data_IF_510591984220
#
_entry.id   IF_510591984220
#
_cell.length_a   1.000
_cell.length_b   1.000
_cell.length_c   1.000
_cell.angle_alpha   90.00
_cell.angle_beta   90.00
_cell.angle_gamma   90.00
#
_symmetry.space_group_name_H-M   'P 1'
#
loop_
_entity.id
_entity.type
_entity.pdbx_description
1 polymer ?
#
# COMPACT_ATOMS: atom_id res chain seq x y z
N UNK A 1 -15.72 1.99 66.09
CA UNK A 1 -15.43 3.58 65.35
C UNK A 1 -14.50 2.34 64.17
N UNK A 2 -14.84 1.97 63.02
CA UNK A 2 -14.19 1.15 61.88
C UNK A 2 -13.49 2.10 61.03
N UNK A 3 -11.96 1.85 61.29
CA UNK A 3 -11.09 2.14 60.76
C UNK A 3 -10.98 2.18 58.97
N UNK A 4 -11.47 2.85 58.16
CA UNK A 4 -11.02 2.37 56.34
C UNK A 4 -9.72 2.91 56.56
N UNK A 5 -8.76 1.94 55.93
CA UNK A 5 -7.69 1.96 55.22
C UNK A 5 -7.98 1.99 53.88
N UNK A 6 -7.56 3.41 53.45
CA UNK A 6 -7.78 3.69 51.76
C UNK A 6 -7.02 3.26 51.11
N UNK A 7 -6.10 2.13 50.42
CA UNK A 7 -4.95 1.53 49.50
C UNK A 7 -5.27 2.85 48.73
N UNK A 8 -4.38 3.37 48.41
CA UNK A 8 -3.88 4.49 47.17
C UNK A 8 -2.80 3.68 46.43
N UNK A 9 -3.42 2.87 45.47
CA UNK A 9 -2.32 2.24 44.43
C UNK A 9 -1.73 3.27 43.51
N UNK A 10 -0.57 3.52 43.72
CA UNK A 10 0.22 4.72 42.78
C UNK A 10 0.48 3.34 41.62
N UNK A 11 -0.44 3.56 40.27
CA UNK A 11 0.00 3.43 39.11
C UNK A 11 1.02 4.00 38.90
N UNK A 12 2.28 3.91 38.92
CA UNK A 12 3.33 4.48 37.91
C UNK A 12 3.46 3.78 36.72
N UNK A 13 2.94 4.56 35.76
CA UNK A 13 2.81 3.94 34.23
C UNK A 13 4.10 4.10 33.79
N UNK A 14 5.44 3.18 34.24
CA UNK A 14 6.19 3.40 33.24
C UNK A 14 6.00 2.52 32.22
N UNK A 15 6.14 3.69 31.09
CA UNK A 15 6.86 4.01 30.19
C UNK A 15 7.88 3.10 29.99
N UNK A 16 8.03 1.76 29.68
CA UNK A 16 8.59 0.98 28.92
C UNK A 16 9.41 1.65 27.24
N UNK A 17 9.34 3.03 27.16
CA UNK A 17 10.62 2.89 25.84
C UNK A 17 11.61 2.17 26.49
N UNK A 18 12.31 1.17 26.17
CA UNK A 18 13.02 0.42 25.81
C UNK A 18 14.10 1.85 24.92
N UNK A 19 15.35 2.74 25.88
CA UNK A 19 16.46 4.06 25.48
C UNK A 19 17.00 2.27 25.00
N UNK A 20 17.43 1.90 23.65
CA UNK A 20 18.32 1.35 23.45
C UNK A 20 19.94 2.12 23.92
N UNK A 21 20.35 2.36 24.74
CA UNK A 21 21.67 2.77 25.52
C UNK A 21 22.51 3.05 24.51
N UNK A 22 22.64 2.39 23.14
CA UNK A 22 23.76 2.64 22.23
C UNK A 22 23.42 3.65 21.13
N UNK A 23 22.70 4.67 21.10
CA UNK A 23 22.53 5.23 20.28
C UNK A 23 23.85 6.16 19.22
N UNK A 24 23.94 6.06 18.26
CA UNK A 24 25.01 7.14 17.69
C UNK A 24 24.53 8.44 16.71
N UNK A 25 25.12 9.59 17.19
CA UNK A 25 24.84 10.62 16.43
C UNK A 25 24.70 10.45 14.99
N UNK A 26 24.97 10.97 13.90
CA UNK A 26 24.56 11.48 12.78
C UNK A 26 24.77 12.79 11.95
N UNK A 27 25.53 13.92 12.57
CA UNK A 27 25.04 15.14 11.88
C UNK A 27 24.54 15.57 10.57
N UNK A 28 22.87 16.14 10.55
CA UNK A 28 22.97 16.62 9.31
C UNK A 28 22.94 18.00 9.34
N UNK A 29 22.40 18.68 9.82
CA UNK A 29 22.79 20.28 9.96
C UNK A 29 23.01 20.58 10.98
N UNK A 30 24.63 21.24 11.21
CA UNK A 30 25.34 22.01 12.25
C UNK A 30 25.41 23.30 11.94
N UNK A 31 26.37 23.90 13.24
CA UNK A 31 26.35 25.81 13.19
C UNK A 31 26.72 25.99 12.27
N UNK A 32 28.12 25.24 11.61
CA UNK A 32 28.84 25.86 9.88
C UNK A 32 28.42 24.82 8.68
N UNK A 33 28.26 24.00 9.05
CA UNK A 33 27.82 22.67 8.28
C UNK A 33 26.74 22.28 7.84
N UNK A 34 26.63 21.72 6.26
CA UNK A 34 24.93 21.12 6.10
C UNK A 34 25.85 19.47 5.09
N UNK A 35 25.21 18.86 5.45
CA UNK A 35 25.92 17.37 5.09
C UNK A 35 25.38 16.91 3.57
N UNK A 36 26.42 17.07 2.88
CA UNK A 36 25.59 16.40 1.34
C UNK A 36 25.13 15.00 1.21
N UNK A 37 24.24 14.95 -0.13
CA UNK A 37 23.83 13.74 0.13
C UNK A 37 24.06 13.22 -1.81
N UNK A 38 24.70 12.10 -1.30
CA UNK A 38 25.47 11.76 -2.63
C UNK A 38 24.43 10.34 -3.06
N UNK A 39 24.25 10.47 -4.52
CA UNK A 39 23.04 9.64 -5.61
C UNK A 39 24.05 9.08 -6.53
N UNK A 40 23.78 7.56 -6.68
CA UNK A 40 24.37 7.06 -8.33
C UNK A 40 23.87 7.49 -9.43
N UNK A 41 24.84 7.93 -10.58
CA UNK A 41 23.72 9.03 -11.44
C UNK A 41 23.43 8.11 -12.49
N UNK A 42 22.76 6.94 -12.42
CA UNK A 42 21.94 6.59 -13.07
C UNK A 42 20.89 5.66 -11.91
N UNK A 43 20.79 6.83 -10.37
CA UNK A 43 19.53 6.43 -9.87
C UNK A 43 18.12 6.85 -10.37
N UNK A 44 17.23 5.63 -9.88
CA UNK A 44 15.71 5.89 -10.45
C UNK A 44 14.72 7.20 -9.90
N UNK A 45 14.09 7.47 -10.85
CA UNK A 45 13.40 8.32 -10.66
C UNK A 45 12.80 9.03 -9.83
N UNK A 46 12.14 7.57 -8.84
CA UNK A 46 11.34 7.62 -7.79
C UNK A 46 12.21 7.86 -6.36
N UNK A 47 13.58 7.27 -6.44
CA UNK A 47 14.63 7.47 -5.86
C UNK A 47 15.20 8.80 -5.53
N UNK A 48 15.24 9.56 -7.07
CA UNK A 48 15.81 11.08 -6.92
C UNK A 48 14.51 11.95 -6.42
N UNK A 49 13.14 11.63 -6.77
CA UNK A 49 11.84 12.19 -5.87
C UNK A 49 12.38 12.46 -4.92
N UNK A 50 12.25 11.13 -4.13
CA UNK A 50 11.94 11.03 -2.48
C UNK A 50 13.60 11.70 -1.83
N UNK A 51 14.48 11.56 -2.36
CA UNK A 51 15.92 12.58 -1.84
C UNK A 51 15.83 13.97 -1.86
N UNK A 52 14.95 14.40 -3.19
CA UNK A 52 14.79 15.84 -3.23
C UNK A 52 13.15 16.36 -2.20
N UNK A 53 12.68 15.31 -1.82
CA UNK A 53 11.66 15.42 -0.45
C UNK A 53 12.43 15.54 0.92
N UNK A 54 13.38 14.62 0.94
CA UNK A 54 14.30 14.90 2.39
C UNK A 54 14.78 16.47 2.15
N UNK A 55 15.68 16.62 1.57
CA UNK A 55 16.47 17.53 1.24
C UNK A 55 15.62 19.08 1.54
N UNK A 56 14.25 18.86 1.22
CA UNK A 56 13.19 19.79 1.16
C UNK A 56 12.47 20.28 2.42
N UNK A 57 12.43 18.71 3.18
CA UNK A 57 11.94 18.61 4.39
C UNK A 57 13.01 19.12 5.45
N UNK A 58 14.50 18.89 5.28
CA UNK A 58 15.50 19.22 5.82
C UNK A 58 15.75 20.81 5.91
N UNK A 59 15.60 21.44 4.89
CA UNK A 59 15.10 22.88 4.70
C UNK A 59 14.21 23.72 5.09
N UNK A 60 12.74 22.63 5.22
CA UNK A 60 11.79 23.72 5.96
C UNK A 60 12.04 23.43 7.19
N UNK A 61 12.80 22.33 8.06
CA UNK A 61 12.77 22.45 9.64
C UNK A 61 14.07 23.61 10.26
N UNK A 62 15.28 23.82 8.88
CA UNK A 62 16.60 24.42 9.26
C UNK A 62 16.94 25.88 8.85
N UNK A 63 16.00 25.73 7.51
CA UNK A 63 16.32 26.82 6.42
C UNK A 63 17.91 26.55 5.63
N UNK A 64 18.21 25.67 6.14
CA UNK A 64 19.67 24.75 4.73
C UNK A 64 19.01 23.53 3.89
N UNK A 65 19.37 23.61 3.11
CA UNK A 65 19.03 22.67 1.39
C UNK A 65 20.02 22.05 1.64
N UNK A 66 20.16 20.55 1.99
CA UNK A 66 21.42 19.95 2.07
C UNK A 66 21.53 19.77 -0.47
N UNK A 67 22.63 19.55 -0.39
CA UNK A 67 23.01 19.70 -1.69
C UNK A 67 22.77 18.38 -2.28
N UNK A 68 22.89 18.17 -3.54
CA UNK A 68 22.40 16.33 -4.34
C UNK A 68 23.61 16.28 -4.97
N UNK A 69 24.53 15.40 -5.10
CA UNK A 69 25.77 15.23 -5.80
C UNK A 69 25.74 13.62 -6.49
N UNK A 70 25.67 13.91 -7.88
CA UNK A 70 25.78 12.32 -8.14
C UNK A 70 27.67 11.94 -8.08
N UNK A 71 27.62 10.67 -7.79
CA UNK A 71 28.83 10.19 -7.12
C UNK A 71 29.12 8.38 -7.67
N UNK A 72 29.88 8.40 -8.26
CA UNK A 72 30.10 6.70 -8.46
C UNK A 72 31.15 5.59 -7.03
N UNK A 73 31.43 6.36 -5.88
CA UNK A 73 31.80 6.13 -4.64
C UNK A 73 31.64 6.83 -3.56
N UNK A 74 31.95 5.84 -2.91
CA UNK A 74 31.84 6.69 -1.45
C UNK A 74 32.72 7.21 -0.98
N UNK A 75 33.06 8.54 -0.71
CA UNK A 75 34.58 9.21 -0.53
C UNK A 75 35.21 10.08 0.69
N UNK A 76 33.70 11.21 0.56
CA UNK A 76 34.08 12.12 1.63
C UNK A 76 32.39 11.60 2.64
N UNK A 77 33.04 12.57 3.67
CA UNK A 77 31.75 12.50 4.78
C UNK A 77 30.42 13.44 3.53
N UNK A 78 29.36 12.18 4.03
CA UNK A 78 27.98 12.30 3.51
C UNK A 78 27.34 11.69 3.62
N UNK A 79 25.85 11.70 3.24
CA UNK A 79 24.65 10.61 3.20
C UNK A 79 24.77 9.93 1.86
N UNK A 80 25.46 8.49 1.76
CA UNK A 80 25.35 7.59 0.48
C UNK A 80 23.85 6.85 0.13
N UNK A 81 22.98 7.46 -0.60
CA UNK A 81 21.79 6.72 -0.63
C UNK A 81 21.75 5.87 -2.30
N UNK A 82 21.05 4.99 -2.32
CA UNK A 82 21.11 3.69 -3.38
C UNK A 82 20.26 2.64 -3.64
N UNK A 83 20.42 2.08 -4.48
CA UNK A 83 20.38 0.20 -4.08
C UNK A 83 21.17 -0.12 -4.38
N UNK A 84 21.06 -1.61 -3.23
CA UNK A 84 22.39 -2.07 -3.49
C UNK A 84 23.15 -2.72 -4.72
N UNK A 85 22.37 -2.65 -5.63
CA UNK A 85 23.31 -2.71 -6.77
C UNK A 85 23.91 -1.94 -7.73
N UNK A 86 24.27 -0.73 -7.06
CA UNK A 86 23.96 1.02 -7.31
C UNK A 86 25.96 0.61 -7.37
N UNK A 87 26.48 1.11 -8.29
CA UNK A 87 28.35 1.70 -8.34
C UNK A 87 28.62 2.39 -7.08
N UNK A 88 27.69 2.71 -5.60
CA UNK A 88 28.05 3.44 -4.73
C UNK A 88 28.36 2.50 -3.74
N UNK A 89 27.71 0.90 -3.69
CA UNK A 89 27.63 0.01 -2.95
C UNK A 89 27.96 -1.13 -3.49
N UNK A 90 29.74 -1.29 -3.98
CA UNK A 90 30.51 -2.54 -4.44
C UNK A 90 30.72 -3.29 -3.46
N UNK A 91 30.25 -3.31 -2.02
CA UNK A 91 30.58 -4.46 -1.09
C UNK A 91 29.96 -5.65 -0.79
N UNK A 92 29.97 -6.35 -1.34
CA UNK A 92 29.67 -7.66 -1.54
C UNK A 92 28.88 -8.19 -0.41
N UNK A 93 28.87 -7.40 1.29
CA UNK A 93 28.70 -7.87 2.18
C UNK A 93 27.50 -7.07 2.16
N UNK A 94 27.07 -6.27 2.05
CA UNK A 94 25.86 -5.32 1.83
C UNK A 94 25.26 -5.63 0.80
N UNK A 95 25.67 -6.29 -0.35
CA UNK A 95 24.82 -6.79 -1.37
C UNK A 95 24.22 -8.33 -0.97
N UNK A 96 24.81 -8.74 -0.16
CA UNK A 96 24.10 -10.09 -0.19
C UNK A 96 23.18 -9.83 1.74
N UNK A 97 23.06 -8.88 2.05
CA UNK A 97 22.25 -9.06 2.82
C UNK A 97 20.77 -8.52 2.30
N UNK A 98 20.89 -7.62 1.71
CA UNK A 98 19.54 -7.41 0.81
C UNK A 98 19.25 -7.70 -0.39
N UNK A 99 19.92 -8.60 -0.62
CA UNK A 99 20.14 -9.33 -2.51
C UNK A 99 18.76 -10.13 -2.27
N UNK A 100 17.76 -9.76 -3.47
CA UNK A 100 16.57 -11.04 -3.32
C UNK A 100 15.44 -10.81 -2.04
N UNK A 101 15.75 -9.50 -1.46
CA UNK A 101 14.59 -9.12 -0.55
C UNK A 101 13.53 -8.52 -0.88
N UNK A 102 12.39 -8.29 -0.72
CA UNK A 102 11.22 -7.31 -1.28
C UNK A 102 11.25 -6.14 -0.16
N UNK A 103 11.65 -4.97 -0.84
CA UNK A 103 11.51 -3.44 -0.29
C UNK A 103 12.15 -3.33 1.71
N UNK A 104 13.36 -4.12 1.32
CA UNK A 104 13.98 -4.14 2.36
C UNK A 104 14.59 -2.96 2.31
N UNK A 105 15.49 -2.68 3.62
CA UNK A 105 16.75 -1.33 3.74
C UNK A 105 17.40 -1.48 4.90
N UNK A 106 18.70 -0.86 5.08
CA UNK A 106 19.54 -0.59 5.67
C UNK A 106 20.21 0.65 5.60
N UNK A 107 20.33 1.38 7.25
CA UNK A 107 20.71 2.20 7.42
C UNK A 107 22.05 2.60 8.43
N UNK A 108 23.16 2.70 7.99
CA UNK A 108 24.37 2.71 8.80
C UNK A 108 25.40 3.66 8.87
N UNK A 109 25.54 3.85 10.34
CA UNK A 109 26.75 4.81 9.80
C UNK A 109 28.46 3.93 10.04
N UNK A 110 28.89 4.32 8.82
CA UNK A 110 30.20 3.83 8.88
C UNK A 110 31.41 5.78 9.18
N UNK A 111 32.26 5.10 9.78
CA UNK A 111 32.86 6.34 10.21
C UNK A 111 32.03 7.88 10.06
N UNK A 112 31.97 8.51 9.47
CA UNK A 112 31.54 9.73 9.03
C UNK A 112 30.92 10.06 7.86
N UNK A 113 30.41 8.73 7.04
CA UNK A 113 29.51 8.52 6.44
C UNK A 113 28.14 7.59 6.89
N UNK A 114 27.09 8.48 6.47
CA UNK A 114 25.60 7.43 6.45
C UNK A 114 25.56 6.73 5.42
N UNK A 115 25.21 5.35 5.34
CA UNK A 115 24.84 4.82 4.27
C UNK A 115 23.33 3.92 4.21
N UNK A 116 22.58 4.14 3.17
CA UNK A 116 21.28 4.16 2.97
C UNK A 116 21.07 3.75 1.78
N UNK A 117 20.63 2.16 2.07
CA UNK A 117 21.02 1.42 0.92
C UNK A 117 19.58 0.57 1.04
N UNK A 118 18.79 0.55 -0.10
CA UNK A 118 17.69 -0.38 -0.28
C UNK A 118 17.63 -1.61 -0.99
N UNK A 119 17.11 -2.79 -1.15
CA UNK A 119 17.27 -3.99 -1.88
C UNK A 119 16.89 -3.76 -3.27
N UNK A 120 15.65 -2.88 -3.14
CA UNK A 120 15.03 -2.21 -4.50
C UNK A 120 14.50 -0.84 -4.25
N UNK A 121 13.98 -0.08 -5.65
CA UNK A 121 13.83 1.55 -5.55
C UNK A 121 12.99 1.58 -4.12
N UNK A 122 11.72 0.93 -4.23
CA UNK A 122 11.05 0.99 -3.25
C UNK A 122 11.95 1.11 -1.75
N UNK A 123 12.02 -0.11 -1.28
CA UNK A 123 13.35 -0.15 -0.35
C UNK A 123 14.06 0.77 0.14
N UNK A 124 14.98 1.46 -1.35
CA UNK A 124 15.67 2.91 -1.04
C UNK A 124 14.86 3.60 -0.53
N UNK A 125 13.43 4.02 -1.13
CA UNK A 125 12.27 5.24 -0.68
C UNK A 125 12.02 5.27 0.43
N UNK A 126 11.49 3.95 0.72
CA UNK A 126 11.90 3.52 2.48
C UNK A 126 12.42 4.26 3.30
N UNK A 127 13.85 3.53 3.24
CA UNK A 127 14.90 4.04 4.13
C UNK A 127 14.72 5.88 4.14
N UNK A 128 14.61 6.45 2.96
CA UNK A 128 14.64 7.96 2.99
C UNK A 128 13.54 8.45 3.73
N UNK A 129 12.48 7.82 3.90
CA UNK A 129 11.27 8.42 4.57
C UNK A 129 11.42 7.81 5.78
N UNK A 130 12.18 6.88 6.37
CA UNK A 130 12.63 6.21 7.93
C UNK A 130 13.68 7.38 8.38
N UNK A 131 14.42 7.75 7.40
CA UNK A 131 15.54 9.67 8.02
C UNK A 131 14.21 10.61 8.33
N UNK A 132 13.43 10.42 7.30
CA UNK A 132 12.56 11.79 7.53
C UNK A 132 11.90 11.53 8.75
N UNK A 133 11.29 10.72 9.09
CA UNK A 133 10.45 10.40 10.47
C UNK A 133 11.08 10.52 11.76
N UNK A 134 12.39 9.63 11.67
CA UNK A 134 13.16 9.96 13.24
C UNK A 134 14.04 11.21 13.30
N UNK A 135 13.75 12.12 11.91
CA UNK A 135 14.12 14.04 11.89
C UNK A 135 12.64 14.57 12.94
N UNK A 136 11.38 14.08 12.66
CA UNK A 136 10.76 14.42 13.02
C UNK A 136 9.45 15.71 12.32
N UNK A 137 9.41 14.30 10.95
CA UNK A 137 8.86 14.93 9.41
C UNK A 137 7.44 13.60 9.98
N UNK A 138 6.30 14.84 10.27
CA UNK A 138 5.22 13.67 9.95
C UNK A 138 4.85 13.28 8.39
N UNK A 139 4.63 11.84 7.95
CA UNK A 139 3.77 11.41 6.70
C UNK A 139 3.01 12.02 6.32
N UNK A 140 2.20 12.95 7.39
CA UNK A 140 0.77 13.50 7.23
C UNK A 140 0.59 14.91 7.04
N UNK A 141 2.30 15.66 6.82
CA UNK A 141 2.46 17.19 6.70
C UNK A 141 1.57 18.04 6.15
N UNK A 142 1.43 17.22 4.99
CA UNK A 142 1.28 17.85 4.05
C UNK A 142 -0.77 17.42 3.79
N UNK A 143 -1.23 16.51 4.11
CA UNK A 143 -2.73 15.86 4.28
C UNK A 143 -3.16 16.92 5.18
N UNK A 144 -2.66 16.65 6.91
CA UNK A 144 -2.71 17.42 7.71
C UNK A 144 -2.84 18.68 8.46
N UNK A 145 -1.82 19.27 7.65
CA UNK A 145 -1.19 20.43 7.95
C UNK A 145 -0.11 20.43 9.04
N UNK A 146 0.21 19.73 9.38
CA UNK A 146 1.02 18.96 10.13
C UNK A 146 2.46 20.30 10.09
N UNK A 147 2.73 20.78 11.07
CA UNK A 147 3.64 22.10 10.83
C UNK A 147 4.74 21.42 11.97
N UNK A 148 5.97 21.61 10.81
CA UNK A 148 7.49 21.11 10.96
C UNK A 148 8.12 22.23 11.99
N UNK A 149 8.70 21.55 13.08
CA UNK A 149 9.38 22.35 14.25
C UNK A 149 10.68 22.83 14.02
N UNK A 150 10.85 24.20 13.81
CA UNK A 150 12.03 24.86 13.24
C UNK A 150 13.42 24.81 14.65
N UNK A 151 14.59 24.27 13.69
CA UNK A 151 16.01 23.97 14.49
C UNK A 151 17.07 24.38 13.87
N UNK A 152 18.00 24.60 14.41
CA UNK A 152 19.04 25.42 14.22
C UNK A 152 20.46 24.12 13.37
N UNK A 153 19.93 23.39 14.30
CA UNK A 153 20.66 21.88 14.23
C UNK A 153 20.52 20.76 14.20
N UNK A 154 20.24 20.09 13.42
CA UNK A 154 19.34 18.70 12.89
C UNK A 154 20.66 17.31 12.74
N UNK A 155 20.06 16.46 13.99
CA UNK A 155 20.99 15.44 14.16
C UNK A 155 19.95 13.94 13.58
N UNK A 156 20.52 13.12 13.27
CA UNK A 156 19.95 11.63 12.98
C UNK A 156 20.62 11.08 14.16
N UNK A 157 19.23 10.28 14.50
CA UNK A 157 20.10 9.29 15.84
C UNK A 157 19.73 7.80 15.07
N UNK A 158 20.46 7.04 15.59
CA UNK A 158 20.45 5.97 14.81
C UNK A 158 21.43 4.78 16.20
N UNK A 159 20.64 3.47 16.22
CA UNK A 159 21.20 2.51 16.63
C UNK A 159 22.78 1.99 16.15
N UNK A 160 23.37 1.76 17.58
CA UNK A 160 24.95 2.04 16.94
C UNK A 160 25.41 0.77 15.99
N UNK A 161 24.63 0.20 15.99
CA UNK A 161 25.04 -1.61 14.75
C UNK A 161 23.60 -1.22 13.45
N UNK A 162 23.08 0.47 12.67
CA UNK A 162 22.54 0.82 12.37
C UNK A 162 20.72 0.27 12.77
N UNK A 163 20.08 0.63 11.57
CA UNK A 163 18.89 0.02 11.39
C UNK A 163 18.93 -0.88 10.24
N UNK A 164 18.16 -1.96 10.09
CA UNK A 164 17.69 -2.33 8.54
C UNK A 164 16.05 -3.18 9.36
N UNK A 165 15.84 -3.07 8.16
CA UNK A 165 13.79 -3.22 8.12
C UNK A 165 13.28 -3.66 7.14
N UNK A 166 12.38 -4.58 7.17
CA UNK A 166 11.88 -5.31 5.91
C UNK A 166 10.60 -4.82 6.08
N UNK A 167 9.42 -4.87 5.15
CA UNK A 167 7.92 -5.48 5.46
C UNK A 167 7.44 -6.72 5.87
N UNK A 168 7.03 -7.10 6.96
CA UNK A 168 6.25 -8.48 7.30
C UNK A 168 5.27 -8.78 6.56
N UNK A 169 4.52 -7.40 5.69
CA UNK A 169 3.26 -8.11 4.56
C UNK A 169 3.98 -7.48 3.17
N UNK A 170 3.84 -8.32 2.43
CA UNK A 170 4.15 -7.78 0.92
C UNK A 170 3.24 -6.85 0.49
N UNK A 171 2.04 -6.58 0.14
CA UNK A 171 1.08 -5.92 -0.23
C UNK A 171 0.91 -5.14 1.29
N UNK A 172 0.83 -3.64 1.44
CA UNK A 172 0.37 -2.54 2.06
C UNK A 172 -0.25 -1.46 1.52
N UNK A 173 -1.56 -1.47 1.39
CA UNK A 173 -2.39 0.20 1.02
C UNK A 173 -3.39 0.51 1.67
N UNK A 174 -3.69 1.28 0.95
CA UNK A 174 -5.46 1.76 1.44
C UNK A 174 -6.39 1.21 0.17
N UNK A 175 -7.62 1.00 0.14
CA UNK A 175 -8.38 1.04 -0.27
C UNK A 175 -9.35 2.13 -0.11
N UNK A 176 -9.43 3.36 -1.61
CA UNK A 176 -10.36 4.18 -1.21
C UNK A 176 -11.72 4.48 -1.81
N UNK A 177 -12.40 3.88 -0.54
CA UNK A 177 -14.16 3.64 -0.60
C UNK A 177 -14.92 5.04 0.45
N UNK A 178 -16.03 5.35 0.36
CA UNK A 178 -16.77 6.42 0.89
C UNK A 178 -15.55 7.64 0.11
N UNK A 179 -15.46 7.83 -0.45
CA UNK A 179 -14.56 9.08 -1.29
C UNK A 179 -15.92 10.26 -1.80
N UNK A 180 -16.77 9.81 -1.95
CA UNK A 180 -18.51 10.85 -2.57
C UNK A 180 -18.77 11.85 -1.27
N UNK A 181 -17.91 11.16 0.37
CA UNK A 181 -18.29 11.90 1.73
C UNK A 181 -17.31 13.21 1.88
N UNK A 182 -16.14 13.30 0.94
CA UNK A 182 -15.11 13.78 1.27
C UNK A 182 -14.43 14.40 0.35
N UNK A 183 -12.89 13.44 -0.59
CA UNK A 183 -11.88 13.33 -1.24
C UNK A 183 -12.78 13.87 -2.62
N UNK A 184 -13.79 13.21 -2.97
CA UNK A 184 -14.06 13.09 -4.48
C UNK A 184 -14.86 15.26 -4.67
N UNK A 185 -15.50 15.38 -4.10
CA UNK A 185 -15.50 17.14 -3.78
C UNK A 185 -14.56 18.34 -3.68
N UNK A 186 -14.26 17.25 -2.74
CA UNK A 186 -12.54 18.39 -2.65
C UNK A 186 -11.86 18.35 -3.55
N UNK A 187 -11.49 17.13 -4.55
CA UNK A 187 -10.44 17.37 -5.38
C UNK A 187 -11.39 17.89 -6.84
N UNK A 188 -12.49 17.15 -6.72
CA UNK A 188 -13.44 18.42 -7.85
C UNK A 188 -13.25 20.04 -8.14
N UNK A 189 -13.97 20.19 -6.83
CA UNK A 189 -14.19 21.68 -6.63
C UNK A 189 -12.91 22.88 -5.80
N UNK A 190 -11.78 21.57 -5.43
CA UNK A 190 -10.88 22.98 -4.72
C UNK A 190 -9.19 22.51 -5.34
N UNK A 191 -8.89 21.16 -4.74
CA UNK A 191 -7.35 20.93 -5.48
C UNK A 191 -7.20 20.29 -7.17
N UNK A 192 -8.10 19.61 -7.40
CA UNK A 192 -7.94 19.53 -9.16
C UNK A 192 -9.37 19.94 -10.00
N UNK A 193 -9.55 20.99 -9.70
CA UNK A 193 -10.67 21.61 -10.72
C UNK A 193 -10.90 21.02 -12.20
N UNK A 194 -9.79 21.40 -13.11
CA UNK A 194 -9.72 21.22 -14.12
C UNK A 194 -9.75 19.46 -14.94
N UNK A 195 -9.36 18.91 -14.01
CA UNK A 195 -9.98 17.56 -13.75
C UNK A 195 -11.77 16.91 -13.51
N UNK A 196 -11.85 17.91 -12.45
CA UNK A 196 -13.68 17.90 -12.01
C UNK A 196 -13.76 16.67 -10.93
N UNK A 197 -12.52 16.04 -10.82
CA UNK A 197 -12.75 14.23 -10.12
C UNK A 197 -11.67 14.03 -9.67
N UNK A 198 -11.47 12.75 -8.93
CA UNK A 198 -9.68 12.28 -8.47
C UNK A 198 -9.46 12.24 -9.91
N UNK A 199 -8.04 13.05 -9.85
CA UNK A 199 -7.13 12.83 -11.42
C UNK A 199 -6.11 12.66 -10.29
N UNK A 200 -5.19 12.66 -11.75
CA UNK A 200 -3.31 12.58 -11.41
C UNK A 200 -3.26 13.13 -10.43
N UNK A 201 -3.33 14.74 -10.02
CA UNK A 201 -2.93 15.35 -9.22
C UNK A 201 -3.40 14.60 -7.65
N UNK A 202 -4.44 14.77 -7.88
CA UNK A 202 -4.81 13.77 -6.36
C UNK A 202 -4.53 12.35 -6.09
N UNK A 203 -4.23 11.77 -7.25
CA UNK A 203 -3.62 9.96 -6.88
C UNK A 203 -2.09 10.75 -6.55
N UNK A 204 -1.77 11.44 -7.10
CA UNK A 204 0.56 11.43 -6.88
C UNK A 204 0.00 12.45 -5.22
N UNK A 205 -0.39 12.95 -4.97
CA UNK A 205 -0.43 13.35 -3.83
C UNK A 205 -0.68 11.88 -2.43
N UNK A 206 -1.73 11.21 -2.97
CA UNK A 206 -1.88 9.63 -2.38
C UNK A 206 -1.16 8.89 -1.96
N UNK A 207 -0.55 8.70 -3.52
CA UNK A 207 1.26 7.95 -3.43
C UNK A 207 1.94 8.55 -2.95
N UNK A 208 2.57 9.30 -2.78
CA UNK A 208 3.28 9.80 -1.84
C UNK A 208 3.24 10.41 -0.62
N UNK A 209 2.12 10.04 -0.04
CA UNK A 209 1.40 9.45 1.27
C UNK A 209 1.70 8.30 1.88
N UNK A 210 1.12 7.89 0.25
CA UNK A 210 1.67 5.73 1.26
C UNK A 210 3.12 5.25 0.69
N UNK A 211 4.08 6.00 -0.48
CA UNK A 211 5.20 5.76 0.22
C UNK A 211 5.86 6.12 2.10
N UNK A 212 5.59 7.71 1.92
CA UNK A 212 5.98 8.37 3.24
C UNK A 212 5.28 7.23 4.46
N UNK A 213 4.44 6.63 4.19
CA UNK A 213 4.11 5.56 5.27
C UNK A 213 4.42 4.06 4.91
N UNK A 214 5.10 4.12 4.01
CA UNK A 214 5.93 2.67 3.34
C UNK A 214 5.15 1.77 2.91
N UNK A 215 4.19 2.15 2.42
CA UNK A 215 3.30 1.69 1.59
C UNK A 215 3.58 1.53 0.16
N UNK A 216 2.30 0.45 -0.43
CA UNK A 216 3.11 0.05 -2.28
C UNK A 216 1.65 0.07 -2.75
N UNK A 217 0.63 -0.18 -2.36
CA UNK A 217 -0.78 -0.78 -2.71
C UNK A 217 -1.56 -0.02 -2.81
N UNK A 218 -2.45 0.38 -3.72
CA UNK A 218 -3.65 1.13 -3.47
C UNK A 218 -5.07 -0.04 -3.82
N UNK A 219 -6.56 0.07 -3.94
CA UNK A 219 -7.38 0.13 -4.88
C UNK A 219 -8.08 1.23 -4.41
N UNK A 220 -8.69 2.21 -6.17
CA UNK A 220 -8.74 3.01 -6.47
C UNK A 220 -10.49 3.24 -5.99
N UNK A 221 -10.56 4.45 -6.08
CA UNK A 221 -12.24 5.22 -5.66
C UNK A 221 -12.92 4.39 -6.76
N UNK A 222 -14.20 4.24 -6.49
CA UNK A 222 -15.34 3.56 -7.23
C UNK A 222 -16.70 3.94 -7.31
N UNK A 223 -16.75 4.70 -5.97
CA UNK A 223 -18.51 5.22 -6.08
C UNK A 223 -18.63 5.92 -7.56
N UNK A 224 -20.19 6.05 -7.14
CA UNK A 224 -20.69 6.37 -8.96
C UNK A 224 -20.64 7.66 -8.86
N UNK A 225 -19.81 8.94 -7.84
CA UNK A 225 -19.79 10.45 -8.13
C UNK A 225 -17.84 10.14 -8.87
N UNK A 226 -17.52 9.05 -8.84
CA UNK A 226 -15.63 8.82 -9.22
C UNK A 226 -15.94 8.07 -10.70
N UNK A 227 -15.14 8.87 -11.50
CA UNK A 227 -14.76 8.17 -12.61
C UNK A 227 -13.50 7.04 -11.87
N UNK A 228 -13.99 6.00 -13.00
CA UNK A 228 -12.66 4.83 -13.04
C UNK A 228 -11.36 5.22 -13.19
N UNK A 229 -10.45 4.90 -12.01
CA UNK A 229 -9.44 4.94 -12.22
C UNK A 229 -8.61 5.15 -13.41
N UNK A 230 -9.01 4.05 -14.28
CA UNK A 230 -7.90 3.90 -15.55
C UNK A 230 -8.91 4.88 -16.73
N UNK A 231 -9.86 5.19 -16.40
CA UNK A 231 -10.91 6.27 -17.50
C UNK A 231 -10.56 7.43 -17.56
N UNK A 232 -9.56 8.25 -16.73
CA UNK A 232 -9.01 9.31 -16.14
C UNK A 232 -7.66 9.14 -17.09
N UNK A 233 -6.78 10.18 -17.94
CA UNK A 233 -5.77 10.75 -18.49
C UNK A 233 -5.02 10.76 -17.48
N UNK A 234 -3.43 10.36 -17.02
CA UNK A 234 -2.50 10.51 -15.91
C UNK A 234 -2.56 9.72 -14.85
N UNK A 235 -3.54 9.08 -14.68
CA UNK A 235 -3.90 8.03 -13.30
C UNK A 235 -2.90 7.14 -13.09
N UNK A 236 -2.85 6.48 -14.48
CA UNK A 236 -2.10 5.28 -14.35
C UNK A 236 -0.71 5.76 -14.46
N UNK A 237 -0.32 6.67 -15.62
CA UNK A 237 1.25 7.31 -15.47
C UNK A 237 1.91 7.49 -14.28
N UNK A 238 0.81 8.00 -13.25
CA UNK A 238 1.18 8.18 -11.32
C UNK A 238 1.76 7.30 -11.06
N UNK A 239 0.80 6.24 -11.08
CA UNK A 239 1.04 4.85 -10.46
C UNK A 239 2.18 4.45 -11.07
N UNK A 240 2.66 4.30 -12.39
CA UNK A 240 4.11 3.85 -12.59
C UNK A 240 5.08 4.48 -12.28
N UNK A 241 5.12 5.84 -11.80
CA UNK A 241 5.82 6.96 -11.43
C UNK A 241 6.44 6.91 -10.42
N UNK A 242 5.32 6.23 -8.95
CA UNK A 242 5.43 6.15 -8.03
C UNK A 242 5.50 4.87 -7.87
N UNK A 243 5.86 3.60 -8.68
CA UNK A 243 5.89 2.14 -8.45
C UNK A 243 4.59 1.99 -7.19
N UNK A 244 3.22 2.69 -7.72
CA UNK A 244 2.42 1.78 -6.49
C UNK A 244 1.25 0.47 -7.67
N UNK A 245 1.78 -0.41 -6.51
CA UNK A 245 0.93 -1.04 -6.94
C UNK A 245 -0.71 -0.94 -7.38
N UNK A 246 -1.44 -1.18 -8.32
CA UNK A 246 -3.21 -0.93 -8.36
C UNK A 246 -3.64 -2.41 -8.24
N UNK A 247 -4.66 -2.64 -7.13
CA UNK A 247 -5.39 -3.80 -7.51
C UNK A 247 -6.99 -3.34 -7.40
N UNK A 248 -7.86 -4.01 -6.92
CA UNK A 248 -9.07 -3.73 -7.17
C UNK A 248 -10.05 -4.44 -5.98
N UNK A 249 -11.17 -3.83 -5.61
CA UNK A 249 -12.14 -4.47 -4.42
C UNK A 249 -12.93 -5.97 -5.20
N UNK A 250 -13.09 -6.31 -4.21
CA UNK A 250 -14.06 -7.69 -4.43
C UNK A 250 -15.63 -7.88 -6.16
N UNK A 251 -15.65 -6.28 -5.76
CA UNK A 251 -17.24 -5.55 -6.51
C UNK A 251 -16.66 -5.54 -8.12
N UNK A 252 -14.84 -5.31 -8.30
CA UNK A 252 -14.36 -4.62 -9.66
C UNK A 252 -13.12 -5.54 -9.83
N UNK A 253 -14.02 -6.67 -10.62
CA UNK A 253 -12.95 -7.61 -11.25
C UNK A 253 -12.19 -7.64 -11.96
N UNK A 254 -10.94 -7.77 -12.40
CA UNK A 254 -10.31 -7.21 -13.44
C UNK A 254 -9.89 -6.13 -13.65
N UNK A 255 -9.53 -5.30 -12.22
CA UNK A 255 -9.55 -3.74 -12.60
C UNK A 255 -10.33 -2.93 -13.34
N UNK A 256 -11.72 -3.21 -13.34
CA UNK A 256 -12.60 -2.55 -14.01
C UNK A 256 -13.65 -2.03 -12.97
N UNK A 257 -13.52 -0.93 -12.99
CA UNK A 257 -14.72 -0.41 -11.93
C UNK A 257 -16.28 -0.43 -12.79
N UNK A 258 -17.17 -1.49 -12.44
CA UNK A 258 -18.18 -1.83 -12.95
C UNK A 258 -19.29 -0.92 -13.25
N UNK A 259 -19.34 0.11 -12.08
CA UNK A 259 -20.21 1.33 -11.86
C UNK A 259 -20.07 2.50 -12.93
N UNK A 260 -18.79 2.99 -13.16
CA UNK A 260 -18.68 3.65 -14.68
C UNK A 260 -18.61 3.80 -15.60
N UNK A 261 -17.64 2.35 -15.57
CA UNK A 261 -17.05 1.65 -16.62
C UNK A 261 -18.44 0.87 -17.95
N UNK A 262 -18.97 0.03 -17.29
CA UNK A 262 -20.15 -1.29 -17.71
C UNK A 262 -21.52 -0.29 -18.21
N UNK A 263 -21.39 0.13 -19.28
CA UNK A 263 -22.78 0.72 -20.14
C UNK A 263 -23.55 -0.35 -20.22
N UNK A 264 -25.08 -1.05 -20.17
CA UNK A 264 -25.64 -1.41 -20.37
C UNK A 264 -26.18 -1.13 -21.60
N UNK A 265 -26.53 -0.11 -22.14
CA UNK A 265 -26.66 0.27 -23.14
C UNK A 265 -25.77 -0.05 -24.80
N UNK A 266 -24.69 -0.59 -24.27
CA UNK A 266 -23.30 -0.54 -24.99
C UNK A 266 -23.40 -2.25 -24.92
N UNK A 267 -22.68 -2.70 -23.36
CA UNK A 267 -22.50 -3.93 -23.36
C UNK A 267 -23.63 -5.08 -22.92
N UNK A 268 -24.65 -4.05 -22.87
CA UNK A 268 -26.12 -5.44 -22.34
C UNK A 268 -25.77 -5.62 -20.72
N UNK A 269 -26.60 -6.76 -20.61
CA UNK A 269 -26.79 -6.89 -18.66
C UNK A 269 -24.95 -7.36 -18.29
N UNK A 270 -24.35 -7.04 -17.07
CA UNK A 270 -23.53 -7.72 -16.71
C UNK A 270 -24.32 -9.09 -15.67
N UNK A 271 -23.88 -9.77 -16.64
CA UNK A 271 -24.63 -11.29 -16.48
C UNK A 271 -23.94 -12.22 -17.21
N UNK A 272 -23.18 -13.00 -16.40
CA UNK A 272 -22.22 -13.92 -17.56
C UNK A 272 -22.68 -15.51 -17.67
N UNK A 273 -24.01 -15.44 -16.87
CA UNK A 273 -24.88 -16.44 -17.55
C UNK A 273 -25.39 -16.69 -19.02
N UNK A 274 -25.93 -14.99 -19.57
CA UNK A 274 -26.43 -14.75 -20.52
C UNK A 274 -25.19 -13.78 -21.30
N UNK A 275 -24.24 -13.56 -21.04
CA UNK A 275 -23.91 -12.41 -21.61
C UNK A 275 -21.97 -12.30 -21.56
N UNK A 276 -21.39 -13.65 -21.27
CA UNK A 276 -20.45 -14.01 -21.39
C UNK A 276 -19.30 -13.26 -21.91
N UNK A 277 -19.71 -13.46 -23.42
CA UNK A 277 -18.79 -12.87 -24.73
C UNK A 277 -18.53 -10.97 -24.24
N UNK A 278 -19.67 -10.35 -24.03
CA UNK A 278 -19.09 -9.21 -23.65
C UNK A 278 -18.30 -8.69 -22.51
N UNK A 279 -18.84 -9.32 -21.86
CA UNK A 279 -18.55 -9.73 -20.27
C UNK A 279 -16.63 -10.05 -20.02
N UNK A 280 -16.01 -10.93 -20.97
CA UNK A 280 -14.97 -11.28 -21.39
C UNK A 280 -14.63 -10.37 -22.19
N UNK A 281 -14.64 -9.51 -22.85
CA UNK A 281 -14.60 -8.75 -24.15
C UNK A 281 -14.23 -7.43 -23.02
N UNK A 282 -14.72 -7.02 -22.10
CA UNK A 282 -14.50 -5.86 -21.22
C UNK A 282 -13.95 -6.29 -19.94
N UNK A 283 -13.07 -7.60 -19.67
CA UNK A 283 -12.19 -7.65 -18.85
C UNK A 283 -10.74 -7.71 -19.75
N UNK A 284 -11.04 -8.61 -21.40
CA UNK A 284 -9.74 -8.38 -22.12
C UNK A 284 -9.15 -7.20 -22.32
N UNK A 285 -10.15 -6.23 -22.45
CA UNK A 285 -9.58 -4.62 -23.22
C UNK A 285 -9.28 -3.98 -21.90
N UNK A 286 -9.34 -4.36 -20.42
CA UNK A 286 -8.36 -3.99 -19.85
C UNK A 286 -7.00 -4.31 -19.30
N UNK A 287 -6.80 -5.56 -19.98
CA UNK A 287 -5.78 -6.47 -19.43
C UNK A 287 -4.54 -6.22 -20.77
N UNK A 288 -5.30 -5.71 -21.65
CA UNK A 288 -4.46 -5.30 -23.02
C UNK A 288 -3.88 -3.75 -22.61
N UNK A 289 -4.83 -2.89 -21.79
CA UNK A 289 -4.26 -2.15 -21.44
C UNK A 289 -3.06 -1.84 -20.84
N UNK A 290 -3.01 -2.71 -19.57
CA UNK A 290 -2.10 -2.99 -18.12
C UNK A 290 -1.32 -3.34 -19.16
N UNK A 291 -0.58 -4.48 -19.69
CA UNK A 291 0.24 -4.94 -20.51
C UNK A 291 0.65 -3.76 -21.25
N UNK A 292 0.17 -2.83 -21.80
CA UNK A 292 0.63 -2.16 -22.68
C UNK A 292 1.55 -0.78 -21.90
N UNK A 293 0.96 -0.31 -20.90
CA UNK A 293 1.14 0.35 -20.06
C UNK A 293 2.53 -0.06 -18.85
N UNK A 294 2.50 -1.19 -18.27
CA UNK A 294 3.36 -2.08 -17.72
C UNK A 294 3.46 -1.58 -16.42
N UNK A 295 1.84 -1.24 -15.33
CA UNK A 295 1.64 -1.00 -14.59
C UNK A 295 2.37 -2.34 -13.58
N UNK A 296 2.40 -2.11 -12.17
CA UNK A 296 2.29 -3.32 -10.65
C UNK A 296 0.75 -3.37 -10.62
N UNK A 297 0.58 -4.31 -10.82
CA UNK A 297 -1.31 -4.76 -10.39
C UNK A 297 -1.41 -6.22 -9.76
N UNK A 298 -2.26 -5.90 -9.30
CA UNK A 298 -3.33 -7.25 -8.42
C UNK A 298 -4.40 -7.57 -8.99
N UNK A 299 -4.58 -8.71 -9.58
CA UNK A 299 -5.57 -8.97 -10.49
C UNK A 299 -6.94 -9.94 -9.21
N UNK A 300 -7.87 -8.68 -9.03
CA UNK A 300 -8.55 -9.55 -8.65
C UNK A 300 -9.73 -10.30 -9.50
N UNK A 301 -10.00 -11.80 -8.70
CA UNK A 301 -10.86 -12.55 -9.42
C UNK A 301 -12.18 -13.12 -8.76
N UNK A 302 -13.43 -13.78 -10.14
CA UNK A 302 -14.37 -14.22 -9.57
C UNK A 302 -15.22 -12.66 -10.71
N UNK A 303 -16.70 -12.87 -9.43
CA UNK A 303 -17.68 -11.59 -9.87
C UNK A 303 -18.44 -11.48 -9.25
N UNK A 304 -19.53 -10.21 -9.10
CA UNK A 304 -20.50 -9.96 -8.11
C UNK A 304 -21.50 -9.30 -9.45
N UNK A 305 -22.12 -8.93 -8.52
CA UNK A 305 -23.01 -7.68 -9.70
C UNK A 305 -22.57 -6.46 -9.37
N UNK A 306 -23.22 -5.78 -10.75
CA UNK A 306 -22.80 -4.26 -10.47
C UNK A 306 -22.95 -3.53 -9.31
N UNK A 307 -21.71 -2.52 -8.62
CA UNK A 307 -22.25 -1.66 -7.43
C UNK A 307 -22.58 -2.73 -6.03
N UNK A 308 -21.52 -3.53 -5.75
CA UNK A 308 -21.46 -4.45 -4.55
C UNK A 308 -22.83 -5.29 -4.39
N UNK A 309 -23.83 -5.76 -5.32
CA UNK A 309 -24.86 -6.35 -5.61
C UNK A 309 -24.45 -7.97 -5.76
N UNK A 310 -25.16 -8.73 -5.67
CA UNK A 310 -24.51 -10.61 -6.07
C UNK A 310 -24.72 -10.52 -7.17
N UNK A 311 -24.36 -11.89 -7.68
CA UNK A 311 -24.29 -12.03 -9.40
C UNK A 311 -25.65 -12.57 -9.27
N UNK A 312 -26.18 -11.91 -10.43
CA UNK A 312 -27.32 -12.33 -11.11
C UNK A 312 -27.64 -14.03 -12.13
N UNK A 313 -28.73 -14.53 -12.41
CA UNK A 313 -28.68 -15.34 -13.16
C UNK A 313 -28.73 -17.23 -12.25
N UNK A 314 -27.95 -17.42 -11.11
CA UNK A 314 -27.86 -18.48 -10.64
C UNK A 314 -29.17 -19.23 -9.74
N UNK A 315 -29.68 -19.76 -10.08
CA UNK A 315 -30.96 -20.48 -9.30
C UNK A 315 -30.56 -20.94 -8.03
N UNK A 316 -29.68 -21.60 -7.97
CA UNK A 316 -29.11 -21.91 -6.53
C UNK A 316 -27.61 -22.04 -6.18
N UNK A 317 -27.38 -21.85 -4.78
CA UNK A 317 -25.97 -22.34 -3.97
C UNK A 317 -25.02 -22.77 -5.50
N UNK A 318 -25.12 -24.18 -5.64
CA UNK A 318 -24.49 -25.05 -6.35
C UNK A 318 -24.11 -24.72 -7.96
N UNK A 319 -25.06 -23.95 -8.53
CA UNK A 319 -25.01 -22.71 -9.89
C UNK A 319 -23.98 -21.46 -9.51
N UNK A 320 -24.23 -20.99 -8.55
CA UNK A 320 -23.58 -19.88 -8.13
C UNK A 320 -21.92 -20.12 -7.72
N UNK A 321 -21.48 -21.00 -6.99
CA UNK A 321 -20.40 -21.99 -7.08
C UNK A 321 -19.81 -22.68 -8.46
N UNK A 322 -20.88 -22.97 -8.92
CA UNK A 322 -20.23 -23.56 -10.47
C UNK A 322 -19.55 -22.87 -11.65
N UNK A 323 -20.37 -21.48 -11.47
CA UNK A 323 -19.83 -20.40 -12.17
C UNK A 323 -19.32 -19.41 -11.93
N UNK A 324 -19.13 -19.33 -10.44
CA UNK A 324 -17.77 -18.28 -10.07
C UNK A 324 -16.25 -19.52 -10.25
N UNK A 325 -16.36 -20.73 -10.31
CA UNK A 325 -15.32 -21.73 -10.84
C UNK A 325 -14.76 -21.32 -12.59
N UNK A 326 -15.60 -21.64 -12.93
CA UNK A 326 -15.87 -21.00 -14.19
C UNK A 326 -15.24 -19.61 -14.32
N UNK A 327 -15.62 -18.89 -14.04
CA UNK A 327 -15.69 -17.36 -14.11
C UNK A 327 -13.66 -16.96 -14.07
N UNK A 328 -13.58 -17.80 -12.59
CA UNK A 328 -12.03 -18.09 -12.19
C UNK A 328 -11.58 -18.62 -12.88
N UNK A 329 -11.64 -19.42 -14.05
CA UNK A 329 -10.80 -20.28 -14.86
C UNK A 329 -10.68 -19.84 -15.86
N UNK A 330 -11.83 -18.92 -16.92
CA UNK A 330 -11.42 -18.55 -17.84
C UNK A 330 -10.50 -17.17 -17.52
N UNK A 331 -10.80 -15.83 -16.52
CA UNK A 331 -10.11 -14.89 -16.32
C UNK A 331 -8.32 -14.92 -15.98
N UNK A 332 -8.63 -16.53 -15.52
CA UNK A 332 -6.86 -16.92 -15.18
C UNK A 332 -6.76 -17.50 -16.49
N UNK A 333 -7.05 -17.96 -17.70
CA UNK A 333 -6.54 -18.12 -19.09
C UNK A 333 -6.48 -16.88 -19.73
N UNK A 334 -7.49 -15.75 -19.87
CA UNK A 334 -7.11 -14.60 -20.04
C UNK A 334 -5.59 -13.91 -19.70
N UNK A 335 -5.70 -13.71 -18.26
CA UNK A 335 -4.28 -13.47 -17.83
C UNK A 335 -2.96 -14.35 -18.21
N UNK A 336 -2.87 -15.60 -18.58
CA UNK A 336 -1.50 -16.22 -18.96
C UNK A 336 -1.75 -15.88 -20.26
N UNK A 337 -2.83 -15.82 -21.00
CA UNK A 337 -2.66 -15.36 -22.79
C UNK A 337 -2.15 -14.16 -23.15
N UNK A 338 -2.89 -13.18 -21.77
CA UNK A 338 -2.32 -11.48 -22.11
C UNK A 338 -0.87 -11.49 -21.73
N UNK A 339 -0.44 -11.44 -20.42
CA UNK A 339 0.95 -12.12 -20.09
C UNK A 339 2.34 -12.60 -20.47
N UNK A 340 1.57 -13.76 -21.07
CA UNK A 340 2.39 -14.59 -21.28
C UNK A 340 3.76 -15.06 -20.60
N UNK A 341 3.41 -15.30 -19.33
CA UNK A 341 3.74 -15.46 -17.74
C UNK A 341 3.33 -16.83 -16.97
N UNK A 342 3.92 -17.17 -16.28
CA UNK A 342 3.30 -18.70 -15.84
C UNK A 342 2.52 -17.75 -14.48
N UNK A 343 1.10 -18.08 -14.26
CA UNK A 343 0.31 -17.69 -13.18
C UNK A 343 0.62 -17.35 -12.00
N UNK A 344 1.68 -18.05 -11.26
CA UNK A 344 2.10 -18.24 -10.17
C UNK A 344 2.94 -16.54 -9.73
N UNK A 345 3.46 -15.95 -11.51
CA UNK A 345 4.26 -15.23 -11.28
C UNK A 345 3.39 -13.83 -11.65
N UNK A 346 2.00 -13.80 -12.02
CA UNK A 346 1.06 -12.67 -11.98
C UNK A 346 0.36 -12.77 -10.81
N UNK A 347 0.08 -11.80 -9.68
CA UNK A 347 0.03 -11.49 -8.53
C UNK A 347 -2.01 -10.92 -8.72
N UNK A 348 -2.41 -12.26 -8.09
CA UNK A 348 -4.12 -12.74 -8.38
C UNK A 348 -4.57 -12.21 -7.25
N UNK A 349 -5.64 -12.02 -6.52
CA UNK A 349 -6.23 -11.86 -5.15
C UNK A 349 -7.79 -12.49 -5.55
N UNK A 350 -8.70 -13.04 -4.50
CA UNK A 350 -9.85 -13.68 -4.53
C UNK A 350 -10.56 -12.87 -3.02
N UNK A 351 -11.42 -12.07 -2.55
CA UNK A 351 -12.15 -11.90 -1.75
C UNK A 351 -13.41 -12.41 -1.49
N UNK A 352 -13.23 -12.93 -0.47
CA UNK A 352 -14.77 -13.80 -0.27
C UNK A 352 -15.75 -13.20 0.71
N UNK A 353 -16.23 -11.73 0.12
CA UNK A 353 -17.09 -11.04 0.52
C UNK A 353 -18.47 -11.02 0.75
N UNK A 354 -19.60 -11.23 1.55
CA UNK A 354 -20.35 -11.50 1.99
C UNK A 354 -21.10 -12.71 1.39
N UNK A 355 -22.12 -12.64 0.49
CA UNK A 355 -22.33 -14.29 0.06
C UNK A 355 -21.43 -14.73 -0.67
N UNK A 356 -20.35 -14.22 -1.39
CA UNK A 356 -18.97 -15.01 -1.69
C UNK A 356 -18.55 -15.60 -0.81
N UNK A 357 -18.70 -15.13 0.62
CA UNK A 357 -18.07 -16.03 1.81
C UNK A 357 -18.87 -17.37 2.05
N UNK A 358 -20.16 -17.47 1.95
CA UNK A 358 -21.09 -18.67 1.80
C UNK A 358 -20.76 -19.35 0.86
N UNK A 359 -20.02 -19.08 -0.54
CA UNK A 359 -19.35 -19.67 -1.75
C UNK A 359 -18.57 -20.79 -1.50
N UNK A 360 -17.57 -20.18 -0.94
CA UNK A 360 -15.78 -20.37 -0.22
C UNK A 360 -16.62 -21.29 1.17
N UNK A 361 -16.81 -21.16 1.76
CA UNK A 361 -17.31 -22.21 3.20
C UNK A 361 -17.87 -23.35 2.58
N UNK A 362 -18.60 -23.13 0.95
CA UNK A 362 -19.82 -24.57 0.40
C UNK A 362 -18.97 -24.96 -0.35
N UNK A 363 -17.47 -24.83 -0.29
CA UNK A 363 -16.75 -25.56 -1.34
C UNK A 363 -16.34 -25.29 -2.55
N UNK A 364 -16.24 -23.63 -2.82
CA UNK A 364 -15.98 -22.77 -3.91
C UNK A 364 -14.44 -23.31 -3.80
N UNK A 365 -13.84 -23.97 -5.16
CA UNK A 365 -11.98 -23.65 -5.39
C UNK A 365 -11.89 -22.94 -6.11
N UNK A 366 -10.85 -22.06 -5.19
CA UNK A 366 -10.05 -20.87 -5.61
C UNK A 366 -8.80 -21.76 -5.49
N UNK A 367 -8.08 -21.72 -6.88
CA UNK A 367 -6.52 -21.84 -7.29
C UNK A 367 -5.83 -21.62 -6.31
N UNK A 368 -5.04 -23.04 -5.74
CA UNK A 368 -3.58 -22.80 -4.96
C UNK A 368 -3.12 -21.42 -4.70
N UNK A 369 -2.21 -21.06 -5.88
CA UNK A 369 -1.49 -19.53 -5.91
C UNK A 369 -2.23 -18.46 -6.09
N UNK A 370 -3.34 -18.10 -5.98
CA UNK A 370 -4.24 -17.13 -5.79
C UNK A 370 -4.44 -16.48 -4.40
N UNK A 371 -4.15 -15.62 -4.18
CA UNK A 371 -3.90 -14.96 -2.31
C UNK A 371 -5.37 -14.69 -1.72
N UNK A 372 -5.76 -15.55 -0.42
CA UNK A 372 -6.94 -15.28 -0.03
C UNK A 372 -7.30 -13.81 0.60
N UNK A 373 -7.95 -13.07 0.62
CA UNK A 373 -8.63 -11.46 1.12
C UNK A 373 -9.54 -11.82 1.98
N UNK A 374 -9.23 -12.17 3.35
CA UNK A 374 -10.54 -12.13 4.07
C UNK A 374 -11.06 -10.68 4.88
N UNK A 375 -11.74 -10.19 5.04
CA UNK A 375 -13.49 -9.62 5.29
C UNK A 375 -12.89 -9.20 6.72
N UNK A 376 -13.13 -8.04 7.54
CA UNK A 376 -13.51 -8.19 8.58
C UNK A 376 -15.32 -7.87 8.06
N UNK A 377 -16.43 -7.65 9.17
CA UNK A 377 -17.63 -7.61 9.38
C UNK A 377 -18.40 -6.23 9.07
N UNK A 378 -17.55 -5.12 8.43
CA UNK A 378 -17.39 -4.29 8.55
C UNK A 378 -18.00 -3.19 9.69
N UNK A 379 -17.31 -4.38 11.06
CA UNK A 379 -17.01 -3.45 12.49
C UNK A 379 -15.94 -3.40 13.05
N UNK A 380 -15.46 -3.81 12.43
CA UNK A 380 -13.46 -4.10 12.78
C UNK A 380 -13.36 -5.09 13.29
N UNK A 381 -14.24 -6.65 12.72
CA UNK A 381 -13.81 -7.77 13.58
C UNK A 381 -13.94 -9.01 12.52
N UNK A 382 -12.42 -9.41 12.60
CA UNK A 382 -12.10 -10.84 11.25
C UNK A 382 -13.12 -11.92 11.94
N UNK A 383 -13.99 -12.64 11.18
CA UNK A 383 -14.97 -13.27 11.58
C UNK A 383 -14.38 -14.77 11.07
N UNK A 384 -13.25 -14.68 9.51
CA UNK A 384 -12.52 -16.33 8.92
C UNK A 384 -11.03 -15.49 8.98
N UNK A 385 -10.04 -16.25 9.00
CA UNK A 385 -9.09 -16.30 8.62
C UNK A 385 -8.94 -17.91 8.28
N UNK A 386 -7.27 -18.14 7.81
CA UNK A 386 -7.30 -19.40 7.07
C UNK A 386 -7.11 -20.09 7.95
N UNK A 387 -7.01 -21.27 7.43
CA UNK A 387 -7.40 -22.51 8.49
C UNK A 387 -5.48 -22.76 8.29
N UNK A 388 -4.84 -24.29 8.97
CA UNK A 388 -4.14 -24.44 9.27
C UNK A 388 -3.91 -25.34 8.15
N UNK A 389 -4.96 -25.90 6.79
CA UNK A 389 -4.14 -25.91 6.02
C UNK A 389 -4.39 -25.19 4.71
N UNK A 390 -4.76 -23.81 5.35
CA UNK A 390 -5.21 -22.83 3.54
C UNK A 390 -4.04 -22.27 4.05
N UNK A 391 -3.34 -22.11 5.17
CA UNK A 391 -1.91 -21.39 5.61
C UNK A 391 -0.90 -21.66 4.95
N UNK A 392 -1.14 -23.07 3.97
CA UNK A 392 0.20 -23.40 3.47
C UNK A 392 0.25 -23.60 1.95
N UNK A 393 -0.72 -22.68 1.32
CA UNK A 393 -1.41 -22.03 -0.09
C UNK A 393 -0.23 -21.38 -0.52
N UNK A 394 0.51 -21.52 -1.78
CA UNK A 394 1.25 -21.01 -2.84
C UNK A 394 0.99 -19.41 -2.48
N UNK A 395 -0.41 -18.81 -2.63
CA UNK A 395 -0.86 -17.17 -2.75
C UNK A 395 -0.88 -16.85 -1.27
N UNK A 396 -0.95 -17.72 -0.20
CA UNK A 396 -1.13 -17.39 1.12
C UNK A 396 -2.29 -16.17 1.21
N UNK A 397 -2.84 -15.58 2.17
CA UNK A 397 -3.69 -14.46 2.77
C UNK A 397 -3.15 -13.61 2.69
N UNK A 398 -4.15 -12.56 2.88
CA UNK A 398 -4.35 -11.03 3.17
C UNK A 398 -5.66 -10.62 4.07
N UNK A 399 -5.87 -9.38 4.19
CA UNK A 399 -7.00 -8.66 4.80
C UNK A 399 -7.25 -7.62 3.80
N UNK A 400 -8.57 -7.14 4.00
CA UNK A 400 -9.52 -6.27 3.71
C UNK A 400 -10.65 -5.56 4.67
N UNK A 401 -9.82 -4.99 5.61
CA UNK A 401 -10.44 -4.47 6.78
C UNK A 401 -11.07 -2.92 6.46
N UNK A 402 -12.21 -2.75 7.31
CA UNK A 402 -12.64 -0.88 7.19
C UNK A 402 -12.46 -0.77 8.30
N UNK A 403 -11.49 0.25 8.52
CA UNK A 403 -11.03 1.23 9.80
C UNK A 403 -12.18 2.08 9.85
N UNK A 404 -13.22 2.30 8.85
CA UNK A 404 -14.30 2.87 9.01
C UNK A 404 -15.44 2.57 8.46
N UNK A 405 -16.87 2.11 8.68
CA UNK A 405 -17.70 1.36 7.52
C UNK A 405 -18.92 2.95 7.71
N UNK A 406 -19.09 3.49 6.55
CA UNK A 406 -20.02 4.55 6.44
C UNK A 406 -21.39 3.95 5.97
N UNK A 407 -21.85 2.74 5.35
CA UNK A 407 -22.85 2.28 5.45
C UNK A 407 -23.78 2.12 6.08
N UNK A 408 -25.20 1.29 5.84
CA UNK A 408 -26.43 1.49 6.75
C UNK A 408 -25.98 0.41 7.82
N UNK A 409 -26.40 0.52 9.28
CA UNK A 409 -27.15 1.46 9.59
C UNK A 409 -26.33 2.35 10.18
N UNK A 410 -25.54 2.42 9.93
CA UNK A 410 -24.24 3.84 10.60
C UNK A 410 -24.20 5.07 9.66
N UNK A 411 -25.40 5.97 9.03
CA UNK A 411 -25.10 6.64 8.23
C UNK A 411 -24.30 8.50 9.53
N UNK A 412 -24.48 8.48 10.51
CA UNK A 412 -23.49 9.30 10.46
C UNK A 412 -22.77 9.51 11.89
N UNK A 413 -21.37 8.86 11.17
CA UNK A 413 -20.45 8.71 11.81
C UNK A 413 -18.87 9.70 12.43
N UNK A 414 -18.23 9.64 13.00
CA UNK A 414 -17.32 9.76 13.34
C UNK A 414 -15.82 8.98 11.91
N UNK A 415 -15.43 10.16 11.73
CA UNK A 415 -14.26 9.34 10.61
C UNK A 415 -13.70 8.29 10.43
N UNK A 416 -13.44 7.90 11.91
CA UNK A 416 -13.20 6.62 12.22
C UNK A 416 -13.44 6.28 13.38
N UNK A 417 -14.76 5.07 13.43
CA UNK A 417 -15.14 4.56 14.35
C UNK A 417 -14.72 3.20 14.73
N UNK A 418 -13.29 2.79 14.14
CA UNK A 418 -12.70 1.64 14.68
C UNK A 418 -11.73 1.71 15.50
N UNK A 419 -12.01 1.65 16.60
CA UNK A 419 -10.38 1.90 17.76
C UNK A 419 -9.65 1.18 17.63
N UNK A 420 -8.60 2.27 17.66
CA UNK A 420 -7.08 1.92 17.87
C UNK A 420 -6.22 0.71 18.20
N UNK A 421 -6.88 -0.10 19.30
CA UNK A 421 -6.95 -1.08 19.96
C UNK A 421 -7.13 -2.23 19.22
N UNK A 422 -8.79 -1.90 18.86
CA UNK A 422 -9.72 -3.38 17.79
C UNK A 422 -7.95 -3.60 16.63
N UNK A 423 -7.96 -2.44 16.07
CA UNK A 423 -7.05 -2.69 14.90
C UNK A 423 -5.91 -3.13 14.93
N UNK A 424 -4.92 -2.98 16.20
CA UNK A 424 -3.99 -3.61 16.59
C UNK A 424 -4.17 -5.38 16.61
N UNK A 425 -5.19 -5.18 17.77
CA UNK A 425 -5.75 -6.49 17.92
C UNK A 425 -6.25 -7.44 16.68
N UNK A 426 -6.58 -7.13 16.00
CA UNK A 426 -7.37 -7.68 14.37
C UNK A 426 -6.11 -7.92 13.49
N UNK A 427 -5.17 -6.95 13.66
CA UNK A 427 -4.39 -7.09 12.60
C UNK A 427 -2.72 -8.33 12.96
N UNK A 428 -2.27 -8.03 14.19
CA UNK A 428 -1.62 -9.46 15.24
C UNK A 428 -2.31 -10.52 14.79
N UNK A 429 -3.41 -10.69 15.12
CA UNK A 429 -4.54 -12.18 15.13
C UNK A 429 -4.34 -12.22 13.56
N UNK A 430 -4.45 -11.34 12.70
CA UNK A 430 -4.06 -11.60 11.56
C UNK A 430 -3.13 -12.00 10.70
N UNK A 431 -1.91 -11.28 11.10
CA UNK A 431 -0.81 -11.70 10.89
C UNK A 431 -0.19 -13.17 11.65
N UNK A 432 -0.46 -13.58 12.58
CA UNK A 432 -0.34 -14.78 13.50
C UNK A 432 -0.83 -15.75 13.03
N UNK A 433 -1.97 -15.45 11.96
CA UNK A 433 -2.52 -16.56 11.22
C UNK A 433 -2.37 -16.81 9.74
N UNK A 434 -0.91 -15.96 9.51
CA UNK A 434 -0.57 -16.12 8.23
C UNK A 434 -1.20 -15.66 6.92
N UNK A 435 -1.91 -14.06 7.52
CA UNK A 435 -2.05 -13.35 6.36
C UNK A 435 -0.93 -12.18 6.64
N UNK A 436 -0.09 -12.38 5.52
CA UNK A 436 1.37 -11.81 5.00
C UNK A 436 1.69 -11.37 4.08
N UNK A 437 0.29 -11.94 2.56
CA UNK A 437 0.23 -11.33 1.15
C UNK A 437 0.07 -9.76 1.48
N UNK A 438 -0.77 -9.34 2.18
CA UNK A 438 -1.42 -8.12 1.73
C UNK A 438 -2.52 -7.67 3.50
#
# INVERSE_FOLDING_TARGET
MNKIIVFIIAISTLSLYSQDKNLVDFPIVDSNQITSIYIDKNTDSLILWAVNELADDVKEITGKRPEIIQSDKVSKNGIYIGQASSNLFQSKIIQKELSNQWEKFSIKKEKDNLLVVGSDVRGTVYAIFEIAERLGISPWKWWADVHLIKKEKLTLQLPQNGLVSSPSVQYRGIFLNDEDWGLQPWAAKTFEKETGDIGPKTYEKIFQLLLRLKANTIWPAMHPSTKGFFTLPGNKEMAQKYHIVIGSSHAEPMLRNNVDEWKPKIYGDYNYFTNKTQVDKYWQDRLDEVKAFQNETIMTLGMRGVHDSKMEGAKDLKESISMVERIITNQREMLSNTFQKPLKEIPQAFVPYKEVLELYDNRLKVPDDVTLVWPDDNYGYIRRLSTPEEQKRAGGSGVYYHISYWGRPHDYLWLSTTQPGLIWYEMTKAYENGAKKM
#
